data_IF_407106131592
#
_entry.id   IF_407106131592
#
_cell.length_a   1.000
_cell.length_b   1.000
_cell.length_c   1.000
_cell.angle_alpha   90.00
_cell.angle_beta   90.00
_cell.angle_gamma   90.00
#
_symmetry.space_group_name_H-M   'P 1'
#
loop_
_entity.id
_entity.type
_entity.pdbx_description
1 polymer ?
#
# COMPACT_ATOMS: atom_id res chain seq x y z
N UNK A 1 -62.70 -66.28 0.69
CA UNK A 1 -61.40 -67.10 1.58
C UNK A 1 -60.63 -64.64 2.50
N UNK A 2 -60.96 -64.85 3.80
CA UNK A 2 -60.25 -64.30 4.26
C UNK A 2 -58.56 -64.64 4.20
N UNK A 3 -57.70 -64.28 4.94
CA UNK A 3 -57.13 -63.24 6.53
C UNK A 3 -56.41 -62.19 6.11
N UNK A 4 -55.82 -61.49 6.92
CA UNK A 4 -55.05 -59.94 7.30
C UNK A 4 -53.62 -60.27 7.72
N UNK A 5 -52.86 -59.48 7.51
CA UNK A 5 -51.59 -58.97 8.05
C UNK A 5 -51.18 -57.40 7.90
N UNK A 6 -51.85 -56.47 8.62
CA UNK A 6 -50.72 -56.13 10.06
C UNK A 6 -49.64 -55.81 9.63
N UNK A 7 -49.37 -54.10 10.17
CA UNK A 7 -48.33 -53.64 11.29
C UNK A 7 -48.70 -51.80 11.01
N UNK A 8 -48.49 -51.90 12.17
CA UNK A 8 -48.67 -50.29 13.07
C UNK A 8 -48.33 -48.81 12.42
N UNK A 9 -48.55 -47.70 12.62
CA UNK A 9 -47.60 -46.53 12.17
C UNK A 9 -48.30 -45.53 12.54
N UNK A 10 -47.97 -45.01 13.88
CA UNK A 10 -48.52 -44.07 15.02
C UNK A 10 -48.81 -42.19 14.08
N UNK A 11 -49.56 -42.31 14.20
CA UNK A 11 -49.86 -40.41 14.56
C UNK A 11 -48.82 -39.09 15.19
N UNK A 12 -48.54 -38.56 14.29
CA UNK A 12 -48.02 -37.64 14.39
C UNK A 12 -48.40 -36.28 13.73
N UNK A 13 -49.49 -34.89 14.15
CA UNK A 13 -49.59 -33.75 13.60
C UNK A 13 -48.76 -33.33 14.22
N UNK A 14 -48.44 -31.61 13.84
CA UNK A 14 -48.04 -30.43 14.54
C UNK A 14 -47.30 -29.97 13.40
N UNK A 15 -47.12 -28.60 12.59
CA UNK A 15 -47.19 -27.58 12.43
C UNK A 15 -45.43 -27.59 11.92
N UNK A 16 -45.51 -27.50 10.56
CA UNK A 16 -44.02 -26.38 9.65
C UNK A 16 -44.09 -24.62 10.04
N UNK A 17 -43.78 -24.69 11.44
CA UNK A 17 -43.62 -23.33 11.71
C UNK A 17 -42.80 -22.49 10.37
N UNK A 18 -42.91 -22.12 9.94
CA UNK A 18 -42.51 -20.50 8.75
C UNK A 18 -41.67 -20.03 9.63
N UNK A 19 -39.83 -20.01 9.72
CA UNK A 19 -39.38 -19.62 10.01
C UNK A 19 -38.96 -17.72 9.30
N UNK A 20 -40.45 -17.45 9.57
CA UNK A 20 -40.42 -15.81 8.91
C UNK A 20 -38.79 -15.39 9.38
N UNK A 21 -37.49 -15.18 8.04
CA UNK A 21 -36.18 -14.80 8.40
C UNK A 21 -36.97 -13.10 8.51
N UNK A 22 -36.42 -12.69 9.37
CA UNK A 22 -36.73 -11.01 9.75
C UNK A 22 -35.78 -10.37 8.63
N UNK A 23 -36.01 -10.05 7.22
CA UNK A 23 -35.60 -9.13 6.65
C UNK A 23 -34.79 -7.77 7.10
N UNK A 24 -33.67 -7.53 7.81
CA UNK A 24 -33.29 -6.37 7.83
C UNK A 24 -31.69 -6.68 8.41
N UNK A 25 -31.45 -7.78 7.76
CA UNK A 25 -29.37 -7.40 7.76
C UNK A 25 -29.00 -5.93 7.15
N UNK A 26 -28.97 -4.89 7.78
CA UNK A 26 -28.54 -3.82 6.72
C UNK A 26 -26.93 -4.27 6.05
N UNK A 27 -27.14 -4.74 4.59
CA UNK A 27 -26.04 -4.74 4.09
C UNK A 27 -24.92 -4.01 4.44
N UNK A 28 -23.63 -4.79 5.03
CA UNK A 28 -22.47 -3.96 5.56
C UNK A 28 -21.92 -3.78 4.57
N UNK A 29 -21.81 -1.96 4.36
CA UNK A 29 -21.62 -1.30 3.30
C UNK A 29 -20.01 -1.01 2.90
N UNK A 30 -19.89 -1.88 1.65
CA UNK A 30 -18.57 -2.52 1.30
C UNK A 30 -17.44 -0.99 1.29
N UNK A 31 -16.51 -1.39 2.25
CA UNK A 31 -15.95 -0.28 2.54
C UNK A 31 -15.22 0.69 0.47
N UNK A 32 -15.91 2.15 0.50
CA UNK A 32 -15.68 2.29 -0.28
C UNK A 32 -14.56 3.20 -0.21
N UNK A 33 -13.39 2.33 -0.61
CA UNK A 33 -12.00 3.45 -0.54
C UNK A 33 -12.00 4.03 -1.89
N UNK A 34 -11.50 5.50 -1.22
CA UNK A 34 -11.82 6.85 -1.70
C UNK A 34 -10.11 7.91 -1.42
N UNK A 35 -10.22 8.38 -2.01
CA UNK A 35 -8.94 9.68 -2.02
C UNK A 35 -9.11 11.15 -1.07
N UNK A 36 -10.65 10.81 -0.66
CA UNK A 36 -11.17 12.28 -0.11
C UNK A 36 -10.95 13.14 1.00
N UNK A 37 -10.30 12.03 1.96
CA UNK A 37 -9.67 12.66 3.10
C UNK A 37 -8.60 12.96 2.71
N UNK A 38 -7.57 12.50 1.45
CA UNK A 38 -6.38 13.13 1.14
C UNK A 38 -6.10 14.04 0.40
N UNK A 39 -7.10 14.10 -0.60
CA UNK A 39 -7.60 15.58 -1.34
C UNK A 39 -7.71 16.65 -0.06
N UNK A 40 -8.87 16.19 0.34
CA UNK A 40 -9.13 17.44 1.64
C UNK A 40 -8.15 18.31 2.05
N UNK A 41 -7.07 17.08 2.06
CA UNK A 41 -5.78 17.57 3.47
C UNK A 41 -4.71 18.12 2.52
N UNK A 42 -4.61 18.21 1.69
CA UNK A 42 -4.09 18.66 0.57
C UNK A 42 -4.33 19.59 -0.25
N UNK A 43 -5.34 20.07 0.03
CA UNK A 43 -6.12 21.15 -0.02
C UNK A 43 -6.27 22.55 0.40
N UNK A 44 -6.43 21.87 1.47
CA UNK A 44 -5.59 23.07 3.05
C UNK A 44 -4.34 23.37 3.15
N UNK A 45 -3.55 22.48 2.32
CA UNK A 45 -2.10 22.81 2.90
C UNK A 45 -1.45 24.14 1.62
N UNK A 46 -2.38 23.63 0.57
CA UNK A 46 -1.99 24.65 -0.33
C UNK A 46 -3.44 26.34 -0.27
N UNK A 47 -4.24 25.79 0.57
CA UNK A 47 -4.96 27.39 0.00
C UNK A 47 -6.25 26.96 1.47
N UNK A 48 -5.32 26.97 2.92
CA UNK A 48 -6.47 27.15 3.96
C UNK A 48 -7.94 27.51 3.37
N UNK A 49 -8.16 28.63 3.04
CA UNK A 49 -9.42 29.47 3.38
C UNK A 49 -10.42 28.46 2.25
N UNK A 50 -9.55 27.96 1.03
CA UNK A 50 -10.51 27.19 0.11
C UNK A 50 -11.33 26.24 0.34
N UNK A 51 -12.92 26.21 0.01
CA UNK A 51 -13.95 24.96 0.02
C UNK A 51 -13.46 24.19 -1.11
N UNK A 52 -13.90 22.86 -1.27
CA UNK A 52 -14.47 22.16 -2.52
C UNK A 52 -15.33 21.47 -2.54
N UNK A 53 -16.09 21.75 -3.25
CA UNK A 53 -17.60 20.94 -3.85
C UNK A 53 -17.54 19.54 -3.60
N UNK A 54 -18.71 19.37 -3.81
CA UNK A 54 -18.81 17.76 -3.64
C UNK A 54 -18.98 16.86 -5.07
N UNK A 55 -19.31 17.44 -6.08
CA UNK A 55 -18.69 17.12 -7.57
C UNK A 55 -17.44 17.05 -7.93
N UNK A 56 -16.62 18.20 -7.43
CA UNK A 56 -15.30 18.45 -7.79
C UNK A 56 -14.33 17.46 -7.01
N UNK A 57 -14.58 17.04 -5.97
CA UNK A 57 -14.64 16.63 -5.02
C UNK A 57 -14.53 14.93 -5.71
N UNK A 58 -15.56 14.46 -6.26
CA UNK A 58 -15.55 12.77 -6.96
C UNK A 58 -15.05 12.76 -8.52
N UNK A 59 -14.20 14.49 -8.87
CA UNK A 59 -13.86 14.18 -10.38
C UNK A 59 -12.40 14.16 -9.85
N UNK A 60 -11.97 14.78 -8.61
CA UNK A 60 -10.53 14.51 -8.18
C UNK A 60 -10.36 13.37 -7.62
N UNK A 61 -11.44 12.54 -6.86
CA UNK A 61 -11.07 11.06 -6.61
C UNK A 61 -10.63 10.43 -8.25
N UNK A 62 -11.53 10.63 -8.41
CA UNK A 62 -11.78 9.55 -10.08
C UNK A 62 -10.38 9.82 -11.09
N UNK A 63 -10.14 11.34 -10.61
CA UNK A 63 -8.99 11.37 -11.83
C UNK A 63 -7.67 10.79 -10.91
N UNK A 64 -7.59 10.77 -9.26
CA UNK A 64 -6.92 10.16 -8.75
C UNK A 64 -6.63 8.28 -9.46
N UNK A 65 -7.40 7.54 -9.32
CA UNK A 65 -7.94 6.36 -9.46
C UNK A 65 -7.10 6.30 -10.95
N UNK A 66 -7.75 6.90 -12.03
CA UNK A 66 -7.67 6.31 -13.43
C UNK A 66 -5.78 6.83 -13.43
N UNK A 67 -5.28 7.70 -13.23
CA UNK A 67 -4.05 7.77 -12.73
C UNK A 67 -3.01 7.01 -12.20
N UNK A 68 -3.71 6.24 -11.13
CA UNK A 68 -2.87 5.49 -10.50
C UNK A 68 -3.68 3.86 -11.16
N UNK A 69 -4.35 3.96 -11.88
CA UNK A 69 -4.65 2.02 -12.39
C UNK A 69 -3.58 2.80 -14.16
N UNK A 70 -3.90 3.82 -14.28
CA UNK A 70 -2.37 3.91 -16.03
C UNK A 70 -0.61 3.60 -14.92
N UNK A 71 -0.38 3.85 -14.01
CA UNK A 71 0.24 4.21 -13.78
C UNK A 71 1.20 2.42 -13.29
N UNK A 72 0.56 1.98 -11.82
CA UNK A 72 0.36 0.46 -12.19
C UNK A 72 0.45 -0.88 -12.99
N UNK A 73 -0.78 -0.29 -14.02
CA UNK A 73 -0.58 -0.80 -15.43
C UNK A 73 0.54 -1.24 -16.12
N UNK A 74 1.04 0.37 -16.68
CA UNK A 74 2.52 0.50 -17.11
C UNK A 74 3.55 -0.23 -16.38
N UNK A 75 3.61 -0.20 -14.78
CA UNK A 75 4.79 -0.21 -14.00
C UNK A 75 4.82 -1.93 -14.20
N UNK A 76 3.56 -2.32 -13.73
CA UNK A 76 3.38 -4.55 -14.19
C UNK A 76 3.95 -4.67 -15.21
N UNK A 77 3.34 -3.80 -16.84
CA UNK A 77 3.96 -4.20 -17.90
C UNK A 77 5.59 -4.72 -17.86
N UNK A 78 5.93 -3.49 -17.25
CA UNK A 78 7.75 -2.72 -17.43
C UNK A 78 8.49 -4.19 -16.47
N UNK A 79 7.86 -4.38 -15.25
CA UNK A 79 8.57 -5.88 -14.55
C UNK A 79 7.71 -7.10 -15.48
N UNK A 80 6.67 -7.45 -16.17
CA UNK A 80 7.19 -8.32 -17.04
C UNK A 80 8.19 -8.17 -17.95
N UNK A 81 7.99 -7.30 -18.24
CA UNK A 81 9.19 -7.30 -19.44
C UNK A 81 10.79 -7.62 -18.89
N UNK A 82 11.09 -7.37 -17.38
CA UNK A 82 11.99 -7.61 -16.87
C UNK A 82 12.62 -8.60 -16.48
N UNK A 83 11.03 -9.25 -16.28
CA UNK A 83 11.12 -10.90 -16.12
C UNK A 83 11.16 -10.76 -14.41
N UNK A 84 10.63 -10.07 -13.97
CA UNK A 84 10.82 -9.83 -12.79
C UNK A 84 9.44 -9.58 -12.16
N UNK A 85 9.37 -10.44 -11.09
CA UNK A 85 7.90 -10.83 -9.90
C UNK A 85 7.21 -9.61 -9.28
N UNK A 86 8.55 -8.43 -9.09
CA UNK A 86 8.66 -7.81 -7.92
C UNK A 86 8.76 -6.12 -9.04
N UNK A 87 7.21 -5.59 -8.24
CA UNK A 87 7.94 -3.53 -9.09
C UNK A 87 8.27 -3.03 -7.88
N UNK A 88 9.19 -2.71 -8.64
CA UNK A 88 10.51 -1.91 -7.71
C UNK A 88 9.89 -0.01 -8.13
N UNK A 89 11.04 0.66 -7.48
CA UNK A 89 10.86 2.05 -7.38
C UNK A 89 11.06 2.44 -8.91
N UNK A 90 12.17 1.70 -9.35
CA UNK A 90 12.48 1.93 -11.19
C UNK A 90 11.46 2.10 -12.13
N UNK A 91 10.55 0.48 -11.96
CA UNK A 91 9.58 0.83 -12.70
C UNK A 91 8.70 1.74 -12.64
N UNK A 92 7.66 1.82 -11.35
CA UNK A 92 7.40 2.77 -11.30
C UNK A 92 7.59 4.03 -11.76
N UNK A 93 9.22 4.67 -11.27
CA UNK A 93 9.69 6.01 -11.90
C UNK A 93 9.80 5.63 -13.31
N UNK A 94 10.03 4.78 -13.92
CA UNK A 94 9.94 4.56 -15.64
C UNK A 94 8.67 4.86 -15.97
N UNK A 95 7.52 4.30 -15.50
CA UNK A 95 5.91 4.23 -15.53
C UNK A 95 5.32 5.93 -15.71
N UNK A 96 5.75 6.32 -14.52
CA UNK A 96 5.52 7.98 -14.31
C UNK A 96 6.27 8.57 -15.68
N UNK A 97 7.85 8.50 -16.16
CA UNK A 97 8.57 9.11 -17.84
C UNK A 97 7.39 9.11 -18.20
N UNK A 98 6.67 7.62 -18.36
CA UNK A 98 5.82 7.38 -20.19
C UNK A 98 4.46 7.85 -20.21
N UNK A 99 4.33 8.24 -18.99
CA UNK A 99 2.51 8.49 -18.69
C UNK A 99 2.48 10.01 -18.82
N UNK A 100 3.29 11.09 -17.89
CA UNK A 100 3.78 12.28 -17.85
C UNK A 100 4.61 12.58 -18.71
N UNK A 101 3.81 14.23 -19.29
CA UNK A 101 4.46 14.72 -20.45
C UNK A 101 5.79 15.90 -19.56
N UNK A 102 6.92 16.30 -19.92
CA UNK A 102 7.83 17.33 -19.83
C UNK A 102 8.24 17.47 -17.96
N UNK A 103 7.88 19.02 -17.76
CA UNK A 103 8.26 19.15 -16.39
C UNK A 103 7.58 18.16 -15.14
N UNK A 104 6.14 18.06 -15.58
CA UNK A 104 5.32 17.06 -14.73
C UNK A 104 5.93 15.70 -14.21
N UNK A 105 6.57 15.07 -15.11
CA UNK A 105 7.26 14.05 -14.81
C UNK A 105 8.52 14.55 -14.16
N UNK A 106 9.12 15.19 -14.25
CA UNK A 106 10.27 15.84 -14.00
C UNK A 106 10.46 16.34 -12.03
N UNK A 107 8.88 16.74 -11.75
CA UNK A 107 8.49 16.88 -10.51
C UNK A 107 8.18 16.05 -9.86
N UNK A 108 7.14 15.12 -10.87
CA UNK A 108 6.55 13.77 -9.95
C UNK A 108 8.00 12.92 -9.84
N UNK A 109 8.70 12.93 -10.66
CA UNK A 109 9.80 11.90 -10.01
C UNK A 109 10.55 12.54 -8.85
N UNK A 110 10.84 13.89 -9.05
CA UNK A 110 11.85 14.33 -7.83
C UNK A 110 11.48 14.73 -6.25
N UNK A 111 9.69 14.32 -6.30
CA UNK A 111 8.43 13.99 -5.39
C UNK A 111 8.49 12.88 -4.86
N UNK A 112 8.70 12.07 -5.76
CA UNK A 112 8.65 10.49 -5.24
C UNK A 112 10.10 10.09 -4.88
N UNK A 113 11.44 10.63 -5.71
CA UNK A 113 12.64 10.02 -4.86
C UNK A 113 12.61 10.84 -3.60
N UNK A 114 12.35 11.69 -3.44
CA UNK A 114 12.17 12.22 -2.09
C UNK A 114 11.74 11.88 -0.84
N UNK A 115 10.39 11.91 -1.29
CA UNK A 115 9.60 10.55 -0.50
C UNK A 115 9.62 9.30 0.28
N UNK A 116 10.40 8.57 -0.63
CA UNK A 116 11.08 7.71 -0.50
C UNK A 116 12.28 7.75 0.65
N UNK A 117 13.60 8.77 0.29
CA UNK A 117 14.17 9.04 0.96
C UNK A 117 13.96 9.32 2.65
N UNK A 118 13.21 10.33 2.40
CA UNK A 118 12.53 10.52 4.11
C UNK A 118 11.64 9.56 4.63
N UNK A 119 10.91 8.53 3.96
CA UNK A 119 10.52 7.40 4.84
C UNK A 119 11.65 6.18 5.36
N UNK A 120 12.89 6.22 4.52
CA UNK A 120 13.56 5.00 4.40
C UNK A 120 14.69 5.97 5.66
N UNK A 121 14.57 7.17 5.99
CA UNK A 121 15.44 7.83 6.75
C UNK A 121 14.34 7.80 8.06
N UNK A 122 13.03 8.12 8.10
CA UNK A 122 12.08 8.01 9.13
C UNK A 122 12.36 6.67 9.93
N UNK A 123 12.45 5.75 8.87
CA UNK A 123 12.11 4.10 9.33
C UNK A 123 13.58 3.72 10.38
N UNK A 124 15.26 4.59 9.81
CA UNK A 124 15.67 4.09 10.18
C UNK A 124 16.21 4.96 11.71
N UNK A 125 15.67 6.09 11.58
CA UNK A 125 15.77 7.04 13.20
C UNK A 125 14.68 6.23 14.13
N UNK A 126 13.73 5.76 13.59
CA UNK A 126 12.62 4.92 14.58
C UNK A 126 13.89 3.40 14.95
N UNK A 127 14.89 2.84 14.31
CA UNK A 127 15.21 1.97 14.74
C UNK A 127 16.63 2.22 15.58
N UNK A 128 16.87 3.14 15.66
CA UNK A 128 18.56 3.90 15.97
C UNK A 128 17.80 4.67 17.56
N UNK A 129 16.41 5.40 17.32
CA UNK A 129 16.08 5.40 18.96
C UNK A 129 15.41 4.88 20.29
N UNK A 130 15.36 3.18 19.10
CA UNK A 130 15.15 1.97 20.18
C UNK A 130 16.16 1.56 20.93
N UNK A 131 16.96 1.95 21.97
CA UNK A 131 18.11 1.14 22.39
C UNK A 131 18.10 -0.27 22.22
N UNK A 132 17.22 -1.40 22.56
CA UNK A 132 16.84 -2.42 22.84
C UNK A 132 16.94 -2.91 21.42
N UNK A 133 16.37 -2.63 20.44
CA UNK A 133 16.33 -2.88 18.82
C UNK A 133 17.82 -2.48 17.85
N UNK A 134 18.46 -1.38 18.92
CA UNK A 134 19.88 -0.81 18.05
C UNK A 134 21.23 -1.85 18.74
N UNK A 135 20.74 -2.32 20.19
CA UNK A 135 21.62 -2.88 20.65
C UNK A 135 21.64 -4.21 19.87
N UNK A 136 20.33 -4.90 19.51
CA UNK A 136 20.19 -6.43 18.99
C UNK A 136 20.67 -6.49 17.68
N UNK A 137 20.63 -5.15 17.16
CA UNK A 137 21.41 -5.03 15.29
C UNK A 137 22.44 -4.56 15.20
N UNK A 138 23.30 -4.27 16.73
CA UNK A 138 24.78 -3.73 16.86
C UNK A 138 25.47 -4.29 16.14
N UNK A 139 25.51 -6.24 15.53
CA UNK A 139 26.09 -6.87 14.61
C UNK A 139 25.56 -7.19 13.33
N UNK A 140 24.31 -6.64 12.89
CA UNK A 140 23.68 -6.98 11.61
C UNK A 140 23.85 -5.95 9.90
N UNK A 141 24.22 -6.24 9.60
CA UNK A 141 25.22 -5.34 7.88
C UNK A 141 23.63 -5.18 7.62
N UNK A 142 22.85 -4.08 7.58
CA UNK A 142 21.25 -3.66 6.57
C UNK A 142 21.62 -3.09 5.30
N UNK A 143 22.08 -4.14 4.31
CA UNK A 143 22.66 -3.33 3.30
C UNK A 143 22.05 -3.03 2.08
N UNK A 144 20.28 -2.61 2.54
CA UNK A 144 19.21 -1.66 2.14
C UNK A 144 18.98 -0.58 2.45
N UNK A 145 19.87 0.30 3.46
CA UNK A 145 19.72 1.06 4.55
C UNK A 145 20.53 2.58 4.63
N UNK A 146 21.48 2.43 3.39
CA UNK A 146 22.39 3.54 3.37
C UNK A 146 23.29 3.86 5.19
N UNK A 147 23.45 2.83 5.60
CA UNK A 147 24.50 3.52 6.69
C UNK A 147 26.07 3.66 6.55
N UNK A 148 26.70 4.60 6.79
CA UNK A 148 27.77 4.89 6.84
C UNK A 148 29.08 3.43 7.69
N UNK A 149 29.39 3.05 6.83
CA UNK A 149 29.71 1.54 7.23
C UNK A 149 30.84 2.07 8.35
N UNK A 150 30.48 1.40 9.98
CA UNK A 150 31.39 1.87 10.85
C UNK A 150 32.92 0.69 10.52
N UNK A 151 33.65 1.16 9.26
CA UNK A 151 34.71 0.51 9.51
C UNK A 151 35.51 0.95 9.92
N UNK A 152 36.11 -0.34 10.25
CA UNK A 152 37.29 -0.26 11.80
C UNK A 152 38.32 0.16 10.88
N UNK A 153 38.88 1.27 11.64
CA UNK A 153 40.38 2.38 10.93
C UNK A 153 40.86 1.07 10.80
N UNK A 154 41.58 -0.03 10.89
CA UNK A 154 42.39 -0.73 10.57
C UNK A 154 42.56 -1.45 9.44
N UNK A 155 40.89 -1.62 8.77
CA UNK A 155 40.43 -1.94 7.57
C UNK A 155 40.95 -1.14 6.14
N UNK A 156 41.01 0.22 6.58
CA UNK A 156 41.18 1.41 5.90
C UNK A 156 42.60 1.05 5.22
N UNK A 157 42.68 1.17 4.09
CA UNK A 157 44.50 0.51 4.10
C UNK A 157 44.95 2.17 4.21
N UNK A 158 46.22 2.15 5.07
CA UNK A 158 47.05 3.11 5.90
C UNK A 158 47.72 3.74 4.38
N UNK A 159 47.72 5.58 4.53
CA UNK A 159 48.21 6.23 3.85
C UNK A 159 49.74 5.57 3.62
N UNK A 160 50.25 5.33 3.14
CA UNK A 160 51.78 5.54 2.42
C UNK A 160 51.96 7.25 2.32
N UNK A 161 52.27 7.74 3.29
CA UNK A 161 53.07 9.14 3.07
C UNK A 161 53.92 9.23 1.87
N UNK A 162 53.29 10.02 0.76
CA UNK A 162 54.76 10.25 -0.43
C UNK A 162 55.77 11.62 0.38
N UNK A 163 56.70 11.51 0.16
CA UNK A 163 57.75 12.05 0.05
C UNK A 163 57.99 13.13 1.13
N UNK A 164 59.31 13.12 2.22
CA UNK A 164 60.14 14.10 2.07
C UNK A 164 62.02 12.94 1.37
#
# INVERSE_FOLDING_TARGET
MPPKAASKGAKKAVTKAKTARTTDKKRRKKRRESYAIYIYKVLKQVHPDTGISSKAMSIMNSFVNDLFERIASEASRLAHYNRRSTITSREVQTAVRLLLPGELAKHAVSEGTKAVTKYTQSKLLAIRNDEELNKLLSGVTIAQGGVLPNIQAVLLPKKSGKSQ
#
